data_IF_796196423651
#
_entry.id   IF_796196423651
#
_cell.length_a   1.000
_cell.length_b   1.000
_cell.length_c   1.000
_cell.angle_alpha   90.00
_cell.angle_beta   90.00
_cell.angle_gamma   90.00
#
_symmetry.space_group_name_H-M   'P 1'
#
loop_
_entity.id
_entity.type
_entity.pdbx_description
1 polymer ?
#
# COMPACT_ATOMS: atom_id res chain seq x y z
N UNK A 1 29.65 21.25 49.41
CA UNK A 1 28.27 21.86 49.85
C UNK A 1 27.48 21.11 48.96
N UNK A 2 26.33 20.38 49.28
CA UNK A 2 24.87 20.15 48.66
C UNK A 2 24.05 21.81 48.05
N UNK A 3 23.93 20.96 47.19
CA UNK A 3 22.27 22.00 46.64
C UNK A 3 21.15 21.16 46.15
N UNK A 4 20.16 21.22 46.53
CA UNK A 4 18.88 20.38 46.36
C UNK A 4 18.04 21.50 45.89
N UNK A 5 17.09 21.40 44.46
CA UNK A 5 15.93 21.58 44.57
C UNK A 5 15.50 21.32 43.49
N UNK A 6 14.71 19.83 42.81
CA UNK A 6 13.99 19.75 41.64
C UNK A 6 12.59 19.37 41.98
N UNK A 7 11.76 20.10 42.06
CA UNK A 7 10.26 19.72 42.19
C UNK A 7 9.35 18.88 41.30
N UNK A 8 8.80 18.09 41.91
CA UNK A 8 7.78 16.90 41.10
C UNK A 8 6.94 17.63 40.37
N UNK A 9 7.01 17.77 39.03
CA UNK A 9 5.32 17.69 38.01
C UNK A 9 4.58 16.86 37.84
N UNK A 10 3.31 17.57 38.78
CA UNK A 10 2.31 16.22 38.36
C UNK A 10 1.87 16.00 37.09
N UNK A 11 0.88 14.95 36.69
CA UNK A 11 0.63 14.44 35.17
C UNK A 11 -1.11 15.11 35.15
N UNK A 12 -0.77 16.42 34.24
CA UNK A 12 -2.01 16.91 33.72
C UNK A 12 -1.97 17.43 32.60
N UNK A 13 -1.10 18.17 32.34
CA UNK A 13 -0.64 18.90 31.32
C UNK A 13 -0.50 17.86 29.50
N UNK A 14 -0.27 17.05 29.55
CA UNK A 14 0.14 16.69 28.47
C UNK A 14 -1.17 16.31 27.85
N UNK A 15 -1.86 15.58 28.32
CA UNK A 15 -3.42 15.41 27.54
C UNK A 15 -4.07 16.46 26.71
N UNK A 16 -4.66 17.52 27.07
CA UNK A 16 -5.08 18.55 26.40
C UNK A 16 -4.26 18.80 24.96
N UNK A 17 -2.87 18.89 24.99
CA UNK A 17 -2.64 19.20 23.77
C UNK A 17 -2.42 18.06 22.59
N UNK A 18 -2.70 16.74 22.84
CA UNK A 18 -3.40 15.45 22.42
C UNK A 18 -4.42 15.70 21.54
N UNK A 19 -5.51 16.32 22.62
CA UNK A 19 -6.58 15.93 21.83
C UNK A 19 -7.05 17.45 20.54
N UNK A 20 -6.12 18.41 20.93
CA UNK A 20 -5.90 19.51 20.25
C UNK A 20 -5.68 19.35 18.44
N UNK A 21 -4.84 18.15 18.20
CA UNK A 21 -3.96 17.63 17.45
C UNK A 21 -5.01 16.70 15.96
N UNK A 22 -6.02 16.14 16.28
CA UNK A 22 -6.90 15.10 16.21
C UNK A 22 -8.42 16.38 15.04
N UNK A 23 -8.47 17.18 14.89
CA UNK A 23 -8.49 18.17 14.05
C UNK A 23 -8.42 17.40 12.70
N UNK A 24 -9.47 16.40 12.11
CA UNK A 24 -9.51 15.73 10.83
C UNK A 24 -9.30 16.87 9.68
N UNK A 25 -8.92 16.94 8.94
CA UNK A 25 -9.19 18.07 8.17
C UNK A 25 -9.59 17.44 6.50
N UNK A 26 -10.88 17.95 6.95
CA UNK A 26 -11.78 16.74 6.00
C UNK A 26 -11.59 17.70 4.36
N UNK A 27 -10.92 16.84 3.66
CA UNK A 27 -10.40 17.17 2.32
C UNK A 27 -11.90 17.23 1.31
N UNK A 28 -11.99 18.18 0.42
CA UNK A 28 -13.03 18.22 -0.39
C UNK A 28 -12.69 18.41 -1.32
N UNK A 29 -13.35 17.21 -2.21
CA UNK A 29 -13.11 17.04 -3.75
C UNK A 29 -14.14 18.09 -4.44
N UNK A 30 -13.49 18.93 -5.60
CA UNK A 30 -14.29 19.89 -6.35
C UNK A 30 -15.30 18.82 -7.23
N UNK A 31 -14.80 18.11 -7.46
CA UNK A 31 -15.95 16.98 -7.99
C UNK A 31 -17.22 16.31 -7.08
N UNK A 32 -17.51 16.52 -6.09
CA UNK A 32 -18.09 15.87 -5.10
C UNK A 32 -19.04 16.42 -5.13
N UNK A 33 -20.62 16.17 -5.16
CA UNK A 33 -22.17 16.77 -5.07
C UNK A 33 -22.27 17.76 -4.52
N UNK A 34 -21.16 17.96 -3.52
CA UNK A 34 -21.46 19.41 -2.48
C UNK A 34 -21.14 20.33 -3.24
N UNK A 35 -20.19 20.62 -4.20
CA UNK A 35 -19.76 21.55 -4.88
C UNK A 35 -20.43 21.41 -6.04
N UNK A 36 -21.40 20.85 -6.46
CA UNK A 36 -22.20 21.00 -7.98
C UNK A 36 -22.82 22.69 -7.63
N UNK A 37 -23.16 22.95 -6.44
CA UNK A 37 -24.14 23.77 -5.91
C UNK A 37 -23.24 25.20 -6.24
N UNK A 38 -23.51 26.28 -6.74
CA UNK A 38 -22.56 27.53 -6.43
C UNK A 38 -22.21 27.64 -4.50
N UNK A 39 -23.71 27.89 -4.05
CA UNK A 39 -23.67 28.46 -2.70
C UNK A 39 -23.87 27.16 -1.81
N UNK A 40 -22.55 26.89 -1.27
CA UNK A 40 -22.96 25.91 0.11
C UNK A 40 -23.65 26.33 1.22
N UNK A 41 -24.36 25.85 1.87
CA UNK A 41 -24.56 26.28 3.35
C UNK A 41 -23.57 26.19 3.90
N UNK A 42 -23.62 27.08 5.12
CA UNK A 42 -22.49 27.37 5.97
C UNK A 42 -22.83 25.69 7.06
N UNK A 43 -21.54 24.72 7.08
CA UNK A 43 -21.84 24.12 8.61
C UNK A 43 -21.83 25.11 9.51
N UNK A 44 -23.20 25.03 9.89
CA UNK A 44 -23.18 25.73 11.67
C UNK A 44 -22.39 24.65 12.57
N UNK A 45 -21.74 26.21 13.48
CA UNK A 45 -20.92 26.18 14.28
C UNK A 45 -21.27 25.29 15.44
N UNK A 46 -22.33 24.87 15.06
CA UNK A 46 -23.37 23.98 16.61
C UNK A 46 -22.95 22.53 16.48
N UNK A 47 -22.25 21.41 16.27
CA UNK A 47 -22.19 20.28 15.98
C UNK A 47 -22.82 19.16 16.55
N UNK A 48 -24.11 19.32 16.75
CA UNK A 48 -25.25 18.72 16.86
C UNK A 48 -26.52 18.50 15.76
N UNK A 49 -26.29 19.40 14.67
CA UNK A 49 -27.13 18.57 13.41
C UNK A 49 -26.19 17.71 12.34
N UNK A 50 -26.76 16.47 12.07
CA UNK A 50 -26.29 15.31 11.94
C UNK A 50 -26.06 15.66 9.85
N UNK A 51 -24.92 15.97 9.80
CA UNK A 51 -24.34 16.38 8.42
C UNK A 51 -24.90 15.63 7.66
N UNK A 52 -25.25 15.47 6.13
CA UNK A 52 -26.10 14.77 5.47
C UNK A 52 -25.26 13.25 5.22
N UNK A 53 -26.50 12.59 5.67
CA UNK A 53 -26.47 11.00 5.50
C UNK A 53 -25.20 10.54 5.08
N UNK A 54 -24.84 10.94 3.84
CA UNK A 54 -23.58 10.74 2.77
C UNK A 54 -22.35 11.00 4.19
N UNK A 55 -22.39 12.29 4.62
CA UNK A 55 -21.22 12.27 4.91
C UNK A 55 -20.35 11.73 6.48
N UNK A 56 -21.80 11.06 7.26
CA UNK A 56 -21.86 10.29 7.90
C UNK A 56 -21.43 8.61 7.18
N UNK A 57 -21.84 8.53 6.38
CA UNK A 57 -21.52 7.27 5.53
C UNK A 57 -20.01 7.25 4.62
N UNK A 58 -19.60 8.34 4.43
CA UNK A 58 -17.89 8.68 4.53
C UNK A 58 -16.94 8.42 5.68
N UNK A 59 -17.67 8.85 5.90
CA UNK A 59 -17.13 9.16 7.79
C UNK A 59 -16.79 7.70 8.25
N UNK A 60 -18.32 6.97 8.28
CA UNK A 60 -18.34 5.06 8.73
C UNK A 60 -16.77 4.89 7.81
N UNK A 61 -17.13 5.10 6.66
CA UNK A 61 -16.38 4.37 5.63
C UNK A 61 -14.89 4.77 5.44
N UNK A 62 -14.24 5.60 5.77
CA UNK A 62 -13.20 5.88 6.11
C UNK A 62 -12.56 5.25 7.60
N UNK A 63 -13.22 5.22 8.69
CA UNK A 63 -13.12 4.90 9.90
C UNK A 63 -12.92 3.09 9.33
N UNK A 64 -13.81 2.67 8.59
CA UNK A 64 -14.14 1.39 8.76
C UNK A 64 -12.24 0.61 7.90
N UNK A 65 -12.02 1.70 6.75
CA UNK A 65 -10.91 1.65 6.10
C UNK A 65 -9.70 1.92 7.03
N UNK A 66 -9.76 2.78 8.04
CA UNK A 66 -8.95 2.97 8.94
C UNK A 66 -8.47 1.85 9.82
N UNK A 67 -9.90 1.50 10.24
CA UNK A 67 -9.56 0.14 11.25
C UNK A 67 -9.26 -0.92 10.94
N UNK A 68 -9.86 -1.16 9.76
CA UNK A 68 -8.96 -2.69 8.57
C UNK A 68 -7.24 -2.97 8.56
N UNK A 69 -6.82 -1.20 8.71
CA UNK A 69 -5.13 -0.83 7.98
C UNK A 69 -4.95 -1.42 9.60
N UNK A 70 -5.56 -0.91 10.82
CA UNK A 70 -5.25 -1.00 12.02
C UNK A 70 -4.93 -2.69 12.43
N UNK A 71 -6.03 -3.29 12.64
CA UNK A 71 -6.30 -4.74 12.24
C UNK A 71 -5.23 -5.32 11.62
N UNK A 72 -4.77 -4.93 10.10
CA UNK A 72 -3.84 -5.86 9.56
C UNK A 72 -2.41 -5.29 10.14
N UNK A 73 -2.04 -4.83 10.55
CA UNK A 73 -0.64 -4.01 10.94
C UNK A 73 -0.94 -4.96 12.41
N UNK A 74 -1.90 -5.17 13.31
CA UNK A 74 -1.72 -5.13 14.66
C UNK A 74 -1.46 -7.32 14.28
N UNK A 75 -1.88 -7.82 13.09
CA UNK A 75 -2.00 -8.70 12.99
C UNK A 75 -0.76 -9.56 12.11
N UNK A 76 0.21 -8.37 11.72
CA UNK A 76 1.63 -8.63 11.13
C UNK A 76 2.34 -8.73 12.62
N UNK A 77 2.11 -7.44 13.19
CA UNK A 77 3.25 -7.28 14.18
C UNK A 77 2.94 -8.61 15.66
N UNK A 78 2.04 -9.18 15.58
CA UNK A 78 1.43 -10.23 16.66
C UNK A 78 2.94 -11.00 17.32
N UNK A 79 3.82 -11.49 16.43
CA UNK A 79 4.85 -12.42 16.57
C UNK A 79 6.30 -11.88 15.83
N UNK A 80 6.54 -10.16 16.23
CA UNK A 80 7.70 -9.76 15.93
C UNK A 80 8.45 -9.59 16.88
N UNK A 81 9.26 -9.90 17.05
CA UNK A 81 10.59 -9.81 17.88
C UNK A 81 10.64 -7.92 17.57
N UNK A 82 11.40 -7.41 19.08
CA UNK A 82 11.48 -6.10 19.34
C UNK A 82 12.73 -5.59 18.04
N UNK A 83 13.46 -6.28 17.65
CA UNK A 83 13.92 -5.97 16.58
C UNK A 83 13.63 -5.73 14.95
N UNK A 84 12.87 -6.91 14.56
CA UNK A 84 11.63 -6.88 13.66
C UNK A 84 10.68 -5.75 13.79
N UNK A 85 10.16 -5.43 14.99
CA UNK A 85 9.18 -4.26 14.72
C UNK A 85 9.77 -3.04 14.55
N UNK A 86 10.83 -2.76 15.47
CA UNK A 86 11.92 -1.21 15.05
C UNK A 86 11.63 -1.48 13.07
N UNK A 87 12.61 -2.49 12.82
CA UNK A 87 12.81 -2.56 11.44
C UNK A 87 11.68 -2.39 10.77
N UNK A 88 10.55 -3.08 10.89
CA UNK A 88 8.87 -2.66 10.28
C UNK A 88 8.41 -1.42 10.88
N UNK A 89 8.96 -0.68 11.49
CA UNK A 89 8.19 0.73 11.94
C UNK A 89 9.13 1.67 10.92
N UNK A 90 10.39 1.37 11.15
CA UNK A 90 11.51 2.23 10.08
C UNK A 90 11.01 2.10 8.27
N UNK A 91 10.59 1.28 7.72
CA UNK A 91 10.32 0.90 6.84
C UNK A 91 9.00 1.09 6.44
N UNK A 92 8.14 1.07 7.48
CA UNK A 92 6.77 1.98 7.42
C UNK A 92 6.81 3.59 6.87
N UNK A 93 7.78 4.21 7.88
CA UNK A 93 7.66 5.47 7.89
C UNK A 93 8.77 5.89 6.73
N UNK A 94 9.50 5.20 6.10
CA UNK A 94 10.54 5.72 4.69
C UNK A 94 9.57 5.34 4.02
N UNK A 95 9.60 7.33 3.30
CA UNK A 95 8.79 7.51 1.94
C UNK A 95 9.73 7.84 0.84
N UNK A 96 9.70 7.88 -0.19
CA UNK A 96 10.82 7.83 -1.49
C UNK A 96 11.00 9.53 -1.74
N UNK A 97 9.78 10.28 -1.23
CA UNK A 97 9.82 11.68 -1.05
C UNK A 97 10.27 12.72 0.37
N UNK A 98 10.26 12.41 1.62
CA UNK A 98 10.42 12.50 2.71
C UNK A 98 11.62 13.16 2.52
N UNK A 99 11.96 14.07 3.25
CA UNK A 99 13.71 15.12 3.04
C UNK A 99 14.78 14.43 1.76
N UNK A 100 14.00 14.19 1.02
CA UNK A 100 14.71 13.77 -0.53
C UNK A 100 13.74 14.45 -1.35
N UNK A 101 12.94 14.90 -1.52
CA UNK A 101 12.36 15.82 -2.59
C UNK A 101 13.02 16.35 -4.07
N UNK A 102 13.83 16.86 -3.79
CA UNK A 102 14.68 17.45 -4.52
C UNK A 102 15.38 16.32 -5.39
N UNK A 103 15.98 15.62 -4.96
CA UNK A 103 16.61 14.08 -5.95
C UNK A 103 15.56 12.98 -6.75
N UNK A 104 14.03 13.21 -5.92
CA UNK A 104 12.83 12.65 -6.49
C UNK A 104 12.68 13.10 -7.62
N UNK A 105 12.30 14.62 -7.68
CA UNK A 105 11.82 15.34 -8.75
C UNK A 105 13.21 15.82 -10.31
N UNK A 106 14.62 15.39 -9.43
CA UNK A 106 15.60 14.88 -10.78
C UNK A 106 15.47 13.33 -11.45
N UNK A 107 15.69 12.63 -10.51
CA UNK A 107 15.12 11.07 -11.08
C UNK A 107 13.99 10.92 -11.72
N UNK A 108 12.63 11.54 -11.13
CA UNK A 108 11.60 11.04 -12.31
C UNK A 108 11.58 12.23 -13.56
N UNK A 109 11.83 12.84 -13.54
CA UNK A 109 12.59 13.66 -14.75
C UNK A 109 11.25 14.69 -15.03
N UNK A 110 10.83 15.31 -13.69
CA UNK A 110 9.45 16.04 -13.98
C UNK A 110 9.99 17.65 -14.16
N UNK A 111 11.00 18.13 -13.91
CA UNK A 111 11.23 19.34 -15.05
C UNK A 111 11.42 19.25 -16.83
N UNK A 112 11.19 18.22 -17.36
CA UNK A 112 10.93 17.89 -18.58
C UNK A 112 9.51 17.99 -18.71
N UNK A 113 8.76 17.55 -18.06
CA UNK A 113 7.16 17.77 -18.02
C UNK A 113 6.15 18.45 -18.03
N UNK A 114 7.00 19.49 -16.76
CA UNK A 114 6.48 21.05 -16.42
C UNK A 114 7.24 22.03 -16.60
N UNK A 115 6.77 22.87 -17.25
CA UNK A 115 7.45 24.54 -17.52
C UNK A 115 7.43 25.02 -16.21
N UNK A 116 6.81 24.63 -14.96
CA UNK A 116 6.97 25.49 -13.67
C UNK A 116 7.12 24.09 -12.67
N UNK A 117 8.07 24.73 -11.44
CA UNK A 117 8.13 23.87 -10.38
C UNK A 117 7.37 23.46 -9.14
N UNK A 118 6.46 21.78 -9.16
CA UNK A 118 5.46 22.11 -8.78
C UNK A 118 5.44 21.99 -7.40
N UNK A 119 4.28 22.17 -6.86
CA UNK A 119 4.23 22.62 -4.94
C UNK A 119 5.09 20.92 -4.56
N UNK A 120 5.03 21.50 -3.10
CA UNK A 120 5.51 20.37 -2.09
C UNK A 120 4.73 19.34 -1.66
N UNK A 121 3.42 19.83 -2.28
CA UNK A 121 2.36 18.95 -1.89
C UNK A 121 1.61 17.93 -3.15
N UNK A 122 2.47 18.10 -4.06
CA UNK A 122 2.46 17.10 -5.46
C UNK A 122 3.65 16.23 -4.83
N UNK A 123 4.35 16.68 -4.61
CA UNK A 123 5.91 15.68 -4.68
C UNK A 123 5.08 14.65 -3.20
N UNK A 124 4.59 15.25 -1.80
CA UNK A 124 4.20 14.03 -1.35
C UNK A 124 2.76 13.15 -1.72
N UNK A 125 1.96 13.73 -2.81
CA UNK A 125 0.92 12.87 -3.28
C UNK A 125 1.69 11.85 -4.01
N UNK A 126 2.77 12.04 -4.75
CA UNK A 126 3.00 11.42 -5.45
C UNK A 126 4.33 10.28 -4.77
N UNK A 127 4.95 11.10 -3.51
CA UNK A 127 5.39 9.96 -2.50
C UNK A 127 4.28 8.87 -1.95
N UNK A 128 2.77 9.18 -2.16
CA UNK A 128 1.98 8.68 -1.60
C UNK A 128 2.02 7.25 -2.83
N UNK A 129 1.61 8.10 -3.57
CA UNK A 129 1.09 6.93 -5.12
C UNK A 129 2.41 5.73 -5.23
N UNK A 130 3.37 6.46 -4.85
CA UNK A 130 4.59 5.11 -5.28
C UNK A 130 4.77 4.32 -4.80
N UNK A 131 4.39 4.88 -3.04
CA UNK A 131 4.27 3.92 -2.21
C UNK A 131 3.45 2.64 -2.29
N UNK A 132 2.25 3.03 -2.96
CA UNK A 132 0.79 2.14 -3.10
C UNK A 132 1.12 1.16 -4.30
N UNK A 133 1.84 2.25 -5.28
CA UNK A 133 2.46 1.07 -6.50
C UNK A 133 3.14 0.00 -6.48
N UNK A 134 4.22 0.19 -5.29
CA UNK A 134 5.27 -0.82 -4.94
C UNK A 134 4.74 -1.64 -3.94
N UNK A 135 3.61 -1.49 -2.93
CA UNK A 135 3.13 -2.40 -1.89
C UNK A 135 1.90 -3.36 -2.99
N UNK A 136 1.38 -2.40 -3.55
CA UNK A 136 0.50 -3.24 -4.87
C UNK A 136 1.39 -4.46 -5.62
N UNK A 137 2.40 -3.85 -6.18
CA UNK A 137 3.03 -4.79 -7.63
C UNK A 137 3.70 -5.95 -6.15
N UNK A 138 4.61 -5.52 -5.31
CA UNK A 138 5.17 -6.72 -4.52
C UNK A 138 3.85 -7.38 -4.04
N UNK A 139 2.88 -7.31 -3.43
CA UNK A 139 1.80 -7.89 -2.63
C UNK A 139 1.04 -8.80 -4.25
N UNK A 140 0.50 -8.34 -5.19
CA UNK A 140 0.47 -9.39 -6.62
C UNK A 140 2.01 -10.06 -7.27
N UNK A 141 2.58 -9.69 -7.09
CA UNK A 141 4.19 -10.74 -6.79
C UNK A 141 4.24 -11.62 -6.17
N UNK A 142 3.78 -11.55 -4.74
CA UNK A 142 3.82 -12.72 -3.69
C UNK A 142 2.89 -13.52 -4.30
N UNK A 143 1.50 -13.33 -4.14
CA UNK A 143 0.37 -14.21 -4.77
C UNK A 143 0.84 -15.05 -5.91
N UNK A 144 1.27 -14.45 -6.92
CA UNK A 144 1.63 -15.02 -8.15
C UNK A 144 3.33 -16.41 -7.89
N UNK A 145 3.85 -15.93 -6.83
CA UNK A 145 4.72 -16.90 -6.59
C UNK A 145 4.28 -18.20 -6.06
N UNK A 146 3.08 -17.63 -4.74
CA UNK A 146 2.38 -19.05 -4.03
C UNK A 146 1.91 -19.48 -5.09
N UNK A 147 1.16 -19.23 -6.11
CA UNK A 147 0.67 -19.72 -7.17
C UNK A 147 1.30 -20.73 -7.90
N UNK A 148 2.47 -20.60 -8.26
CA UNK A 148 3.27 -21.05 -9.00
C UNK A 148 4.40 -22.07 -8.18
N UNK A 149 4.54 -21.93 -6.82
CA UNK A 149 4.80 -22.77 -6.23
C UNK A 149 4.13 -23.60 -5.65
N UNK A 150 2.65 -23.44 -5.48
CA UNK A 150 1.84 -24.39 -5.43
C UNK A 150 1.77 -25.47 -6.65
N UNK A 151 1.82 -24.89 -7.63
CA UNK A 151 1.56 -25.41 -8.95
C UNK A 151 3.21 -26.44 -9.42
N UNK A 152 3.96 -26.21 -8.88
CA UNK A 152 4.96 -26.66 -8.92
C UNK A 152 4.90 -27.94 -7.82
N UNK A 153 4.24 -27.94 -6.84
CA UNK A 153 3.99 -28.79 -5.57
C UNK A 153 3.53 -30.08 -6.41
N UNK A 154 2.44 -29.32 -6.98
CA UNK A 154 1.22 -30.63 -7.22
C UNK A 154 1.69 -30.69 -8.31
N UNK A 155 2.27 -30.37 -9.81
CA UNK A 155 2.94 -31.28 -11.01
C UNK A 155 3.87 -32.16 -10.53
N UNK A 156 4.42 -32.13 -9.80
CA UNK A 156 5.38 -32.73 -9.20
C UNK A 156 5.25 -34.07 -8.23
N UNK A 157 3.97 -34.01 -7.76
CA UNK A 157 3.10 -34.76 -6.88
C UNK A 157 2.24 -35.66 -7.89
N UNK A 158 1.79 -35.15 -9.33
CA UNK A 158 1.37 -35.88 -10.40
C UNK A 158 2.38 -36.95 -11.43
N UNK A 159 3.65 -36.50 -11.09
CA UNK A 159 4.29 -37.19 -11.54
C UNK A 159 5.48 -38.66 -11.38
N UNK A 160 5.04 -38.95 -9.80
CA UNK A 160 4.92 -39.88 -8.76
C UNK A 160 4.75 -40.67 -9.06
N UNK A 161 3.57 -40.71 -10.18
CA UNK A 161 2.23 -42.06 -10.14
C UNK A 161 2.88 -42.84 -11.12
N UNK A 162 3.63 -42.60 -12.24
CA UNK A 162 3.56 -42.47 -13.42
C UNK A 162 5.26 -43.95 -13.67
N UNK A 163 4.66 -45.00 -13.55
CA UNK A 163 5.68 -45.67 -13.74
C UNK A 163 6.86 -45.27 -14.99
N UNK A 164 8.01 -45.92 -15.29
CA UNK A 164 9.42 -45.59 -16.23
C UNK A 164 9.37 -44.48 -17.32
N UNK A 165 11.00 -44.49 -16.84
CA UNK A 165 11.96 -44.05 -17.84
C UNK A 165 12.37 -42.32 -17.75
N UNK A 166 13.70 -42.45 -17.07
CA UNK A 166 14.91 -41.78 -17.84
C UNK A 166 14.70 -40.14 -17.77
N UNK A 167 14.91 -39.55 -16.69
CA UNK A 167 15.91 -37.52 -17.34
C UNK A 167 15.00 -36.66 -16.26
N UNK A 168 13.91 -36.98 -15.09
CA UNK A 168 13.86 -35.98 -14.47
C UNK A 168 14.70 -36.27 -12.42
N UNK A 169 15.48 -34.94 -12.37
CA UNK A 169 15.88 -34.70 -11.52
C UNK A 169 14.90 -35.03 -10.12
N UNK A 170 15.76 -36.19 -9.30
CA UNK A 170 15.36 -37.01 -8.40
C UNK A 170 15.50 -36.10 -7.47
N UNK A 171 14.12 -36.11 -6.66
CA UNK A 171 14.21 -35.26 -5.00
C UNK A 171 15.26 -35.47 -4.77
N UNK A 172 16.65 -34.48 -4.52
CA UNK A 172 17.67 -34.73 -3.49
C UNK A 172 16.71 -34.85 -1.95
N UNK A 173 17.27 -36.31 -1.72
CA UNK A 173 17.22 -36.96 -0.20
C UNK A 173 17.96 -36.11 0.64
N UNK A 174 17.37 -35.02 1.41
CA UNK A 174 17.47 -34.30 2.39
C UNK A 174 18.46 -34.62 3.15
N UNK A 175 19.75 -34.89 3.32
CA UNK A 175 20.96 -35.83 3.63
C UNK A 175 21.14 -34.38 4.95
N UNK A 176 20.90 -35.20 6.36
CA UNK A 176 21.69 -34.45 7.76
C UNK A 176 22.49 -33.40 7.89
N UNK A 177 23.57 -33.34 6.67
CA UNK A 177 24.54 -32.23 6.54
C UNK A 177 24.34 -31.61 5.54
N UNK A 178 23.25 -31.83 4.32
CA UNK A 178 22.54 -30.56 3.57
C UNK A 178 22.31 -29.19 4.22
N UNK A 179 22.91 -28.47 3.88
CA UNK A 179 22.46 -27.15 4.25
C UNK A 179 21.11 -26.59 4.56
N UNK A 180 20.69 -26.15 5.15
CA UNK A 180 19.47 -25.44 5.83
C UNK A 180 19.11 -24.89 4.45
N UNK A 181 17.55 -25.83 4.89
CA UNK A 181 16.12 -25.43 3.25
C UNK A 181 16.71 -23.34 3.14
N UNK A 182 17.18 -24.22 2.08
CA UNK A 182 17.32 -22.94 1.51
C UNK A 182 15.94 -21.71 1.67
N UNK A 183 16.49 -20.37 2.75
CA UNK A 183 15.17 -19.76 2.70
C UNK A 183 14.22 -19.14 2.01
N UNK A 184 12.89 -19.21 1.81
CA UNK A 184 12.18 -18.87 0.99
C UNK A 184 12.64 -18.55 0.05
N UNK A 185 12.31 -18.63 -1.14
CA UNK A 185 12.58 -18.08 -2.54
C UNK A 185 12.74 -17.08 -2.94
N UNK A 186 13.09 -16.39 -3.29
CA UNK A 186 12.77 -14.19 -3.09
C UNK A 186 12.08 -13.99 -4.28
N UNK A 187 11.44 -13.38 -4.52
CA UNK A 187 10.48 -12.43 -5.55
C UNK A 187 11.56 -12.55 -7.07
N UNK A 188 11.05 -13.09 -8.14
CA UNK A 188 12.11 -12.70 -9.25
C UNK A 188 11.52 -11.94 -9.96
N UNK A 189 11.87 -11.72 -11.29
CA UNK A 189 11.35 -10.60 -12.37
C UNK A 189 10.42 -10.54 -13.03
N UNK A 190 10.44 -12.38 -13.48
CA UNK A 190 8.64 -12.97 -13.89
C UNK A 190 7.90 -12.52 -13.11
N UNK A 191 7.77 -12.86 -11.19
CA UNK A 191 6.62 -12.60 -10.93
C UNK A 191 6.30 -10.85 -11.19
N UNK A 192 7.28 -10.20 -10.88
CA UNK A 192 6.77 -8.93 -11.28
C UNK A 192 6.13 -8.42 -12.96
N UNK A 193 6.53 -8.97 -13.59
CA UNK A 193 6.39 -9.04 -14.87
C UNK A 193 4.94 -9.28 -15.22
N UNK A 194 4.48 -10.69 -14.46
CA UNK A 194 3.34 -11.29 -14.34
C UNK A 194 2.10 -10.29 -13.32
N UNK A 195 2.70 -9.69 -12.30
CA UNK A 195 2.17 -9.03 -11.25
C UNK A 195 1.62 -7.77 -11.97
N UNK A 196 2.61 -6.78 -12.86
CA UNK A 196 2.07 -5.68 -13.71
C UNK A 196 1.11 -5.86 -14.55
N UNK A 197 1.38 -7.33 -15.71
CA UNK A 197 0.19 -7.35 -16.38
C UNK A 197 -0.52 -8.07 -15.88
N UNK A 198 -1.00 -8.21 -14.79
CA UNK A 198 -2.32 -8.53 -13.88
C UNK A 198 -2.89 -6.88 -13.74
N UNK A 199 -2.28 -6.28 -13.05
CA UNK A 199 -2.54 -5.12 -12.79
C UNK A 199 -3.27 -3.93 -13.83
N UNK A 200 -2.46 -4.09 -15.23
CA UNK A 200 -2.90 -3.70 -16.08
C UNK A 200 -4.28 -4.16 -16.79
N UNK A 201 -4.70 -5.25 -16.20
CA UNK A 201 -6.01 -6.17 -17.13
C UNK A 201 -7.11 -4.76 -17.09
N UNK A 202 -7.32 -4.57 -18.55
CA UNK A 202 -8.84 -3.71 -18.30
C UNK A 202 -9.96 -4.47 -17.48
N UNK A 203 -11.16 -3.39 -16.82
CA UNK A 203 -11.97 -3.90 -15.90
C UNK A 203 -13.23 -4.68 -17.57
N UNK A 204 -13.71 -5.15 -16.88
CA UNK A 204 -14.87 -5.68 -18.12
C UNK A 204 -15.65 -4.26 -18.64
N UNK A 205 -15.88 -3.27 -17.63
CA UNK A 205 -17.30 -1.95 -17.66
C UNK A 205 -16.30 -1.46 -18.56
N UNK A 206 -14.97 -1.17 -18.95
CA UNK A 206 -14.10 -0.09 -19.64
C UNK A 206 -14.25 -0.59 -21.11
N UNK A 207 -14.48 -2.17 -21.35
CA UNK A 207 -14.18 -2.83 -22.94
C UNK A 207 -15.49 -3.06 -23.21
N UNK A 208 -16.59 -2.67 -22.29
CA UNK A 208 -17.73 -3.37 -22.80
C UNK A 208 -18.40 -2.70 -23.91
N UNK A 209 -17.78 -1.07 -24.66
CA UNK A 209 -19.06 -0.66 -25.77
C UNK A 209 -17.92 -1.63 -27.37
N UNK A 210 -16.97 -2.25 -26.80
CA UNK A 210 -16.21 -1.95 -27.81
C UNK A 210 -15.81 -3.97 -28.08
N UNK A 211 -16.96 -4.60 -27.46
CA UNK A 211 -16.46 -6.20 -27.84
C UNK A 211 -16.83 -6.85 -28.96
N UNK A 212 -17.74 -6.18 -29.73
CA UNK A 212 -18.44 -6.43 -31.21
C UNK A 212 -17.78 -6.01 -32.30
N UNK A 213 -17.11 -4.90 -32.19
CA UNK A 213 -16.32 -4.20 -33.07
C UNK A 213 -14.56 -4.26 -32.99
N UNK A 214 -14.44 -5.80 -33.43
CA UNK A 214 -12.85 -6.44 -34.12
C UNK A 214 -11.96 -4.89 -34.13
N UNK A 215 -11.31 -5.32 -33.83
CA UNK A 215 -9.65 -4.48 -33.97
C UNK A 215 -9.20 -4.34 -32.84
N UNK A 216 -7.95 -3.81 -33.03
CA UNK A 216 -6.54 -3.62 -31.71
C UNK A 216 -7.30 -2.07 -30.90
N UNK A 217 -7.74 -2.19 -29.57
CA UNK A 217 -7.76 -1.28 -28.28
C UNK A 217 -6.41 -0.73 -27.99
N UNK A 218 -6.61 0.95 -28.36
CA UNK A 218 -5.22 1.82 -27.88
C UNK A 218 -5.97 2.07 -26.54
N UNK A 219 -5.00 1.48 -25.57
CA UNK A 219 -5.44 2.18 -23.75
C UNK A 219 -4.54 2.68 -23.12
N UNK A 220 -4.75 3.55 -22.06
CA UNK A 220 -3.82 3.97 -21.30
C UNK A 220 -3.61 3.18 -20.23
N UNK A 221 -2.33 2.89 -19.68
CA UNK A 221 -1.57 2.20 -18.41
C UNK A 221 -2.19 3.03 -17.31
N UNK A 222 -2.91 1.70 -16.64
CA UNK A 222 -3.68 2.20 -15.22
C UNK A 222 -2.33 2.60 -14.37
N UNK A 223 -2.59 3.39 -13.64
CA UNK A 223 -1.33 3.91 -12.36
C UNK A 223 -1.94 3.10 -11.09
N UNK A 224 -3.10 2.75 -10.50
CA UNK A 224 -3.39 1.91 -9.66
C UNK A 224 -4.44 1.66 -10.17
#
# INVERSE_FOLDING_TARGET
>A
MLNTAGGPGGPGGADKKAAAVAKTHKIRLPWELAFMFREQPLEDRDGDEPGPEEDRELEIMANKATIQRLKMADERTRHMTREEYVHWSECRQASFTFRKARRFREWAGISYLTDSKPHDDIIDILGFLTFEIVATLTEEGLKIKEQEEELEMRSSKNSDGGDGSAGKKRKREHHLFDGPDEDQKPILARHVEEAFRRIQTLKPRTRALRRFGGGLVSTKTQIL
#
